data_IF_391924942927
#
_entry.id   IF_391924942927
#
_cell.length_a   1.000
_cell.length_b   1.000
_cell.length_c   1.000
_cell.angle_alpha   90.00
_cell.angle_beta   90.00
_cell.angle_gamma   90.00
#
_symmetry.space_group_name_H-M   'P 1'
#
loop_
_entity.id
_entity.type
_entity.pdbx_description
1 polymer ?
#
# COMPACT_ATOMS: atom_id res chain seq x y z
N UNK A 1 23.52 -15.14 -6.92
CA UNK A 1 23.51 -15.47 -8.21
C UNK A 1 24.48 -16.49 -8.49
N UNK A 2 25.95 -15.94 -7.85
CA UNK A 2 26.48 -16.93 -8.83
C UNK A 2 26.75 -18.31 -7.93
N UNK A 3 26.43 -18.63 -6.66
CA UNK A 3 25.81 -20.06 -6.14
C UNK A 3 24.97 -20.92 -6.85
N UNK A 4 24.29 -19.97 -7.49
CA UNK A 4 22.96 -20.78 -8.50
C UNK A 4 23.87 -20.82 -9.67
N UNK A 5 24.73 -20.81 -10.50
CA UNK A 5 25.78 -20.71 -10.94
C UNK A 5 26.42 -22.01 -11.20
N UNK A 6 26.78 -21.76 -10.22
CA UNK A 6 27.80 -23.08 -9.47
C UNK A 6 26.93 -24.19 -9.20
N UNK A 7 25.86 -24.19 -8.98
CA UNK A 7 25.04 -25.29 -9.04
C UNK A 7 24.58 -25.89 -10.49
N UNK A 8 24.72 -25.73 -11.17
CA UNK A 8 24.39 -25.91 -12.51
C UNK A 8 23.01 -25.43 -13.04
N UNK A 9 21.90 -24.32 -12.08
CA UNK A 9 21.05 -24.13 -12.58
C UNK A 9 21.10 -23.46 -13.44
N UNK A 10 19.98 -23.94 -14.99
CA UNK A 10 19.74 -23.39 -16.04
C UNK A 10 19.47 -21.82 -15.97
N UNK A 11 19.25 -20.95 -16.82
CA UNK A 11 18.99 -19.12 -16.72
C UNK A 11 17.28 -19.73 -15.84
N UNK A 12 16.53 -20.14 -16.27
CA UNK A 12 15.21 -20.27 -15.82
C UNK A 12 14.89 -20.83 -14.58
N UNK A 13 15.50 -21.98 -14.81
CA UNK A 13 15.55 -22.69 -13.07
C UNK A 13 15.86 -21.23 -11.84
N UNK A 14 17.12 -20.50 -12.48
CA UNK A 14 17.83 -19.75 -11.45
C UNK A 14 16.85 -18.65 -11.43
N UNK A 15 16.19 -18.15 -12.30
CA UNK A 15 14.86 -16.78 -12.36
C UNK A 15 13.89 -17.41 -11.86
N UNK A 16 13.30 -18.33 -11.54
CA UNK A 16 12.09 -18.69 -10.49
C UNK A 16 12.36 -19.20 -9.03
N UNK A 17 13.87 -19.52 -9.00
CA UNK A 17 13.88 -20.39 -7.59
C UNK A 17 14.48 -19.26 -7.05
N UNK A 18 15.57 -18.36 -7.17
CA UNK A 18 16.65 -17.61 -6.33
C UNK A 18 15.91 -15.81 -6.62
N UNK A 19 16.16 -15.29 -8.06
CA UNK A 19 16.30 -14.29 -8.26
C UNK A 19 14.54 -13.35 -7.75
N UNK A 20 13.75 -14.28 -8.67
CA UNK A 20 11.93 -13.86 -8.64
C UNK A 20 11.57 -13.83 -7.25
N UNK A 21 11.67 -14.76 -6.33
CA UNK A 21 11.41 -15.21 -4.94
C UNK A 21 12.21 -14.11 -3.78
N UNK A 22 13.42 -13.31 -4.15
CA UNK A 22 14.51 -12.95 -3.50
C UNK A 22 14.32 -11.87 -4.12
N UNK A 23 13.96 -11.07 -5.17
CA UNK A 23 13.30 -9.63 -5.39
C UNK A 23 12.09 -9.44 -4.92
N UNK A 24 11.35 -10.29 -5.24
CA UNK A 24 10.17 -10.26 -4.13
C UNK A 24 9.45 -9.66 -3.01
N UNK A 25 10.51 -10.20 -1.95
CA UNK A 25 10.71 -10.20 -0.93
C UNK A 25 11.50 -8.98 -0.73
N UNK A 26 12.22 -7.99 -1.17
CA UNK A 26 12.49 -6.65 -1.42
C UNK A 26 11.57 -5.45 -1.95
N UNK A 27 10.73 -6.09 -3.01
CA UNK A 27 9.78 -4.72 -3.99
C UNK A 27 8.48 -5.30 -3.29
N UNK A 28 8.24 -5.85 -2.68
CA UNK A 28 6.56 -6.31 -2.42
C UNK A 28 7.02 -4.88 -0.59
N UNK A 29 7.34 -4.85 -0.15
CA UNK A 29 7.25 -4.15 1.44
C UNK A 29 7.01 -2.64 0.88
N UNK A 30 7.97 -1.88 0.27
CA UNK A 30 7.94 -0.77 -0.48
C UNK A 30 6.43 -0.39 -0.75
N UNK A 31 6.21 -1.25 -1.26
CA UNK A 31 4.87 -1.26 -2.46
C UNK A 31 3.69 -0.68 -1.91
N UNK A 32 3.83 -1.42 -0.54
CA UNK A 32 2.14 -1.29 0.34
C UNK A 32 2.06 -0.14 0.77
N UNK A 33 3.46 0.21 1.05
CA UNK A 33 3.68 1.90 2.22
C UNK A 33 3.27 2.54 0.69
N UNK A 34 3.53 2.65 -0.09
CA UNK A 34 3.45 3.59 -1.52
C UNK A 34 1.89 3.15 -1.91
N UNK A 35 1.76 2.32 -1.95
CA UNK A 35 0.17 1.85 -2.08
C UNK A 35 -0.73 3.01 -1.33
N UNK A 36 -0.34 3.12 -0.07
CA UNK A 36 -1.38 3.71 1.10
C UNK A 36 -1.13 5.22 0.96
N UNK A 37 -0.02 5.53 0.62
CA UNK A 37 0.54 7.00 -0.31
C UNK A 37 -0.98 7.25 -1.38
N UNK A 38 -0.69 6.62 -2.38
CA UNK A 38 -1.56 6.93 -3.28
C UNK A 38 -2.70 7.01 -3.18
N UNK A 39 -3.71 6.14 -2.09
CA UNK A 39 -4.90 6.00 -2.00
C UNK A 39 -5.29 7.37 -0.88
N UNK A 40 -4.14 7.97 -0.31
CA UNK A 40 -4.31 9.33 0.39
C UNK A 40 -4.23 10.35 -0.93
N UNK A 41 -3.27 10.14 -1.88
CA UNK A 41 -3.02 11.48 -2.92
C UNK A 41 -4.34 11.08 -3.27
N UNK A 42 -4.87 10.18 -3.62
CA UNK A 42 -6.46 10.26 -4.16
C UNK A 42 -7.56 10.57 -3.94
N UNK A 43 -7.29 11.35 -2.84
CA UNK A 43 -8.22 12.06 -2.04
C UNK A 43 -8.23 13.29 -2.67
N UNK A 44 -7.37 13.90 -2.93
CA UNK A 44 -6.83 15.09 -3.52
C UNK A 44 -7.76 15.44 -4.69
N UNK A 45 -7.96 14.42 -5.71
CA UNK A 45 -8.76 14.41 -6.60
C UNK A 45 -10.02 14.78 -6.28
N UNK A 46 -10.77 14.51 -5.11
CA UNK A 46 -12.33 15.13 -5.11
C UNK A 46 -12.17 16.38 -5.07
N UNK A 47 -11.03 17.01 -5.65
CA UNK A 47 -10.95 18.53 -5.25
C UNK A 47 -11.57 19.02 -6.41
N UNK A 48 -11.16 18.02 -7.90
CA UNK A 48 -11.40 18.41 -8.86
C UNK A 48 -12.98 17.79 -9.36
N UNK A 49 -13.21 17.35 -8.65
CA UNK A 49 -14.79 16.91 -8.74
C UNK A 49 -14.76 15.34 -9.14
N UNK A 50 -13.78 14.64 -9.25
CA UNK A 50 -13.91 13.10 -9.17
C UNK A 50 -14.70 12.41 -7.77
N UNK A 51 -15.55 11.46 -8.63
CA UNK A 51 -15.66 10.70 -7.18
C UNK A 51 -15.32 10.13 -6.47
N UNK A 52 -14.63 10.31 -5.35
CA UNK A 52 -13.89 9.67 -4.02
C UNK A 52 -14.40 9.08 -2.93
N UNK A 53 -14.54 8.95 -1.87
CA UNK A 53 -15.21 8.67 -0.54
C UNK A 53 -15.24 10.10 0.08
N UNK A 54 -14.34 11.17 0.11
CA UNK A 54 -14.35 12.41 0.48
C UNK A 54 -15.22 13.36 -0.38
N UNK A 55 -15.81 13.06 -1.62
CA UNK A 55 -16.47 13.21 -2.53
C UNK A 55 -18.48 13.17 -2.10
N UNK A 56 -17.96 12.15 -1.41
CA UNK A 56 -19.06 11.09 -1.46
C UNK A 56 -19.59 11.97 0.16
N UNK A 57 -18.83 12.36 1.05
CA UNK A 57 -19.45 13.05 2.27
C UNK A 57 -19.23 14.44 1.91
N UNK A 58 -18.78 15.29 1.05
CA UNK A 58 -19.07 16.28 0.86
C UNK A 58 -21.04 16.23 0.07
N UNK A 59 -21.40 15.41 -0.31
CA UNK A 59 -22.66 15.08 -1.24
C UNK A 59 -23.72 15.01 -0.07
N UNK A 60 -23.27 14.51 1.34
CA UNK A 60 -23.46 13.99 2.25
C UNK A 60 -24.17 15.31 3.00
N UNK A 61 -22.98 15.87 3.54
CA UNK A 61 -23.07 17.33 4.11
C UNK A 61 -24.39 18.48 3.35
N UNK A 62 -24.44 18.17 1.64
CA UNK A 62 -25.61 18.91 1.44
C UNK A 62 -26.62 18.92 1.93
N UNK A 63 -27.32 17.82 2.41
CA UNK A 63 -28.43 17.21 2.88
C UNK A 63 -28.29 16.93 4.26
N UNK A 64 -27.44 16.95 4.91
CA UNK A 64 -27.28 16.97 6.82
C UNK A 64 -27.04 17.76 6.76
N UNK A 65 -27.06 18.46 8.09
CA UNK A 65 -26.69 20.10 8.37
C UNK A 65 -25.04 19.69 9.30
N UNK A 66 -25.18 18.74 9.56
CA UNK A 66 -24.12 18.41 10.76
C UNK A 66 -22.42 17.34 10.41
N UNK A 67 -21.88 18.93 9.00
CA UNK A 67 -20.86 18.70 8.31
C UNK A 67 -19.77 17.75 9.37
N UNK A 68 -19.23 18.21 10.61
CA UNK A 68 -17.99 18.04 11.44
C UNK A 68 -18.48 15.88 11.38
N UNK A 69 -19.90 15.44 11.68
CA UNK A 69 -19.93 14.27 12.16
C UNK A 69 -19.73 13.27 10.72
N UNK A 70 -20.37 13.91 9.61
CA UNK A 70 -20.21 13.31 8.46
C UNK A 70 -18.31 13.10 8.27
N UNK A 71 -17.64 14.11 8.03
CA UNK A 71 -16.24 14.40 8.01
C UNK A 71 -15.64 13.43 8.67
N UNK A 72 -15.89 13.57 9.89
CA UNK A 72 -15.07 12.44 10.88
C UNK A 72 -15.33 10.78 10.49
N UNK A 73 -16.81 10.54 9.61
CA UNK A 73 -16.87 9.16 9.44
C UNK A 73 -16.37 8.65 7.90
N UNK A 74 -15.97 9.49 7.08
CA UNK A 74 -15.40 9.86 5.59
C UNK A 74 -14.21 9.62 6.32
N UNK A 75 -13.07 10.06 7.27
CA UNK A 75 -12.08 9.85 8.13
C UNK A 75 -11.75 8.32 8.74
N UNK A 76 -12.70 8.26 9.30
CA UNK A 76 -13.30 6.43 10.01
C UNK A 76 -12.98 5.59 8.60
N UNK A 77 -13.48 5.84 7.73
CA UNK A 77 -13.61 5.02 6.47
C UNK A 77 -12.49 4.98 5.99
N UNK A 78 -11.66 6.39 5.49
CA UNK A 78 -10.11 6.34 5.10
C UNK A 78 -9.24 5.44 6.06
N UNK A 79 -9.55 5.30 7.49
CA UNK A 79 -8.61 4.40 8.02
C UNK A 79 -8.99 2.84 8.60
N UNK A 80 -10.43 2.64 8.25
CA UNK A 80 -10.76 1.20 8.29
C UNK A 80 -10.07 0.73 6.79
N UNK A 81 -10.00 0.93 5.88
CA UNK A 81 -9.25 1.07 4.62
C UNK A 81 -7.62 1.04 4.64
N UNK A 82 -7.04 1.81 4.99
CA UNK A 82 -5.25 2.31 5.40
C UNK A 82 -4.98 1.46 6.50
N UNK A 83 -5.43 1.28 7.81
CA UNK A 83 -4.70 0.68 8.82
C UNK A 83 -4.63 -0.59 8.58
N UNK A 84 -5.31 -1.39 8.13
CA UNK A 84 -4.75 -2.65 8.04
C UNK A 84 -4.19 -3.13 6.86
N UNK A 85 -4.03 -2.17 5.74
CA UNK A 85 -2.95 -2.15 5.11
C UNK A 85 -1.53 -1.78 5.30
N UNK A 86 -1.60 -1.02 6.21
CA UNK A 86 -0.53 -0.42 7.05
C UNK A 86 0.25 -1.53 7.96
N UNK A 87 -0.88 -2.00 8.30
CA UNK A 87 -0.91 -3.31 9.21
C UNK A 87 -0.22 -4.84 8.59
N UNK A 88 -0.84 -4.94 7.57
CA UNK A 88 -0.24 -6.00 6.45
C UNK A 88 1.13 -5.56 6.04
N UNK A 89 1.75 -4.58 5.41
CA UNK A 89 2.95 -3.96 5.24
C UNK A 89 3.65 -4.16 6.36
N UNK A 90 3.55 -3.63 7.87
CA UNK A 90 4.50 -3.70 8.77
C UNK A 90 4.44 -5.50 8.84
N UNK A 91 3.43 -6.22 9.16
CA UNK A 91 3.66 -7.85 8.68
C UNK A 91 4.53 -8.40 7.44
N UNK A 92 4.48 -7.79 6.33
CA UNK A 92 5.39 -8.26 5.41
C UNK A 92 6.72 -7.13 5.86
N UNK A 93 6.92 -6.69 6.12
CA UNK A 93 7.85 -5.40 6.38
C UNK A 93 8.94 -6.73 7.22
N UNK A 94 8.32 -7.13 9.00
CA UNK A 94 8.77 -7.85 9.88
C UNK A 94 8.74 -9.40 9.37
N UNK A 95 8.27 -9.88 8.71
CA UNK A 95 8.85 -11.32 7.85
C UNK A 95 9.71 -11.28 6.89
N UNK A 96 10.08 -10.24 6.26
CA UNK A 96 11.30 -10.01 4.95
C UNK A 96 12.26 -9.06 5.23
N UNK A 97 12.29 -8.65 6.85
CA UNK A 97 13.73 -7.26 6.85
C UNK A 97 13.04 -6.31 7.47
N UNK A 98 13.82 -6.10 8.56
CA UNK A 98 14.86 -5.63 8.79
C UNK A 98 16.20 -5.48 8.09
N UNK A 99 16.07 -5.44 6.64
CA UNK A 99 16.78 -5.18 5.73
C UNK A 99 16.98 -3.95 4.60
N UNK A 100 16.48 -3.09 5.39
CA UNK A 100 16.16 -2.12 4.61
C UNK A 100 15.46 -0.73 5.34
N UNK A 101 16.19 0.51 5.66
CA UNK A 101 15.56 1.18 6.71
C UNK A 101 16.55 1.38 8.12
N UNK A 102 17.94 2.10 8.54
CA UNK A 102 17.67 3.98 8.14
C UNK A 102 19.53 3.97 7.64
N UNK A 103 19.32 4.42 6.33
CA UNK A 103 20.44 5.83 6.14
C UNK A 103 19.68 7.26 6.09
#
# INVERSE_FOLDING_TARGET
>A
VEAALASGLSRWQRMRQVVLPQAMRIVLPPLVGQYVLLIKDSSVVSAIGLTDLTRVGWLVVQRVPNGLLVFFLVGVGYFIVCYPLILLARRLEQRMGAAHGEV
#
